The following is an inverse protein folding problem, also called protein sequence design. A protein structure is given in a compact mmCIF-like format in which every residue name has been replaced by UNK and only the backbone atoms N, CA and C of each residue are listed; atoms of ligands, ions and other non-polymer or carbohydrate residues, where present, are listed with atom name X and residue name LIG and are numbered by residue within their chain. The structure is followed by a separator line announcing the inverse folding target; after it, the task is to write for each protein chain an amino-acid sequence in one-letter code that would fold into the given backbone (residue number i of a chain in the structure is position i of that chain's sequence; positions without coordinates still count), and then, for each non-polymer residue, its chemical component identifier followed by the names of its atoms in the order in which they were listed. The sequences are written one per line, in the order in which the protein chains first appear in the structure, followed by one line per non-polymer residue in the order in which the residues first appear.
data_IF_098327731117
#
_entry.id   IF_098327731117
#
_cell.length_a   1.000
_cell.length_b   1.000
_cell.length_c   1.000
_cell.angle_alpha   90.00
_cell.angle_beta   90.00
_cell.angle_gamma   90.00
#
_symmetry.space_group_name_H-M   'P 1'
#
loop_
_entity.id
_entity.type
_entity.pdbx_description
1 polymer ?
#
# COMPACT_ATOMS: atom_id res chain seq x y z
N UNK A 1 20.73 -7.42 14.62
CA UNK A 1 19.58 -8.09 14.52
C UNK A 1 18.93 -8.40 13.06
N UNK A 2 19.70 -7.83 11.91
CA UNK A 2 19.12 -7.82 10.68
C UNK A 2 18.23 -7.04 10.42
N UNK A 3 18.14 -5.66 10.90
CA UNK A 3 16.89 -5.00 10.51
C UNK A 3 17.04 -4.00 9.43
N UNK A 4 18.51 -3.78 9.45
CA UNK A 4 19.05 -3.05 7.89
C UNK A 4 18.49 -3.69 6.44
N UNK A 5 18.46 -4.57 6.40
CA UNK A 5 17.70 -5.62 5.20
C UNK A 5 16.20 -5.46 5.06
N UNK A 6 15.85 -4.82 6.37
CA UNK A 6 13.94 -5.07 6.04
C UNK A 6 13.73 -3.18 6.36
N UNK A 7 14.91 -2.64 6.26
CA UNK A 7 14.44 -0.59 6.56
C UNK A 7 14.35 -0.21 5.38
N UNK A 8 13.56 0.33 5.07
CA UNK A 8 13.37 1.34 3.75
C UNK A 8 13.36 3.15 4.53
N UNK A 9 13.95 3.95 3.24
CA UNK A 9 13.65 5.01 3.72
C UNK A 9 12.75 5.52 2.96
N UNK A 10 11.18 6.24 3.21
CA UNK A 10 10.03 6.60 3.68
C UNK A 10 10.19 7.39 2.00
N UNK A 11 9.59 7.29 1.44
CA UNK A 11 9.49 8.89 0.60
C UNK A 11 8.03 8.83 0.39
N UNK A 12 7.53 10.13 0.75
CA UNK A 12 6.01 11.11 -0.15
C UNK A 12 5.94 11.07 -1.49
N UNK A 13 4.95 11.33 -2.15
CA UNK A 13 4.47 11.60 -3.48
C UNK A 13 4.95 13.42 -3.78
N UNK A 14 6.23 13.05 -4.72
CA UNK A 14 6.96 14.21 -5.03
C UNK A 14 6.74 14.20 -6.56
N UNK A 15 7.43 15.41 -7.30
CA UNK A 15 7.75 15.76 -8.36
C UNK A 15 9.25 14.44 -8.95
N UNK A 16 9.25 14.12 -10.11
CA UNK A 16 10.06 12.68 -10.34
C UNK A 16 11.75 13.37 -10.27
N UNK A 17 11.80 14.74 -10.60
CA UNK A 17 13.02 15.50 -10.34
C UNK A 17 13.64 15.54 -9.20
N UNK A 18 12.32 16.18 -7.81
CA UNK A 18 12.94 15.82 -6.97
C UNK A 18 13.28 14.24 -6.51
N UNK A 19 12.72 13.41 -6.48
CA UNK A 19 12.62 12.22 -6.11
C UNK A 19 14.20 11.29 -6.21
N UNK A 20 14.43 11.95 -8.27
CA UNK A 20 16.23 11.31 -8.06
C UNK A 20 17.05 12.26 -7.82
N UNK A 21 16.68 13.46 -7.27
CA UNK A 21 17.41 13.93 -6.43
C UNK A 21 18.24 13.58 -5.10
N UNK A 22 16.75 12.86 -4.62
CA UNK A 22 16.93 12.12 -3.01
C UNK A 22 17.58 11.01 -3.81
N UNK A 23 17.11 10.39 -4.60
CA UNK A 23 17.92 8.93 -4.99
C UNK A 23 19.24 8.74 -5.06
N UNK A 24 19.75 10.20 -5.90
CA UNK A 24 20.69 10.33 -6.23
C UNK A 24 22.16 10.43 -4.69
N UNK A 25 21.33 11.33 -4.00
CA UNK A 25 21.79 11.33 -2.67
C UNK A 25 22.06 10.32 -2.12
N UNK A 26 21.14 9.21 -1.65
CA UNK A 26 21.15 8.45 -0.88
C UNK A 26 22.15 7.19 -1.72
N UNK A 27 22.06 6.94 -2.61
CA UNK A 27 22.53 6.13 -3.51
C UNK A 27 24.57 6.43 -2.96
N UNK A 28 24.42 7.87 -3.19
CA UNK A 28 25.84 8.39 -3.06
C UNK A 28 26.32 7.92 -1.44
N UNK A 29 25.63 8.13 -0.58
CA UNK A 29 26.02 8.40 0.80
C UNK A 29 25.46 7.15 1.60
N UNK A 30 24.48 6.28 1.40
CA UNK A 30 23.89 5.26 2.22
C UNK A 30 23.60 4.07 0.66
N UNK A 31 24.38 3.32 0.05
CA UNK A 31 23.72 3.19 -1.13
C UNK A 31 23.13 1.25 -0.63
N UNK A 32 23.44 0.97 0.79
CA UNK A 32 22.76 -0.56 1.85
C UNK A 32 21.51 0.20 1.57
N UNK A 33 20.80 1.08 1.46
CA UNK A 33 19.41 1.49 2.13
C UNK A 33 18.47 1.78 0.86
N UNK A 34 17.51 0.82 0.98
CA UNK A 34 16.15 0.66 -0.33
C UNK A 34 15.61 1.93 0.29
N UNK A 35 14.56 1.97 -0.70
CA UNK A 35 13.53 3.11 -0.88
C UNK A 35 12.00 2.62 -1.05
N UNK A 36 11.03 3.13 0.09
CA UNK A 36 9.78 3.08 -0.41
C UNK A 36 9.01 4.24 -0.43
N UNK A 37 7.88 4.01 -1.75
CA UNK A 37 7.52 5.33 -2.14
C UNK A 37 6.42 5.31 -2.61
N UNK A 38 5.28 6.18 -1.96
CA UNK A 38 3.80 6.49 -2.94
C UNK A 38 4.10 7.48 -3.99
N UNK A 39 3.02 6.80 -5.22
CA UNK A 39 3.16 7.79 -5.89
C UNK A 39 2.22 7.89 -7.15
N UNK A 40 1.47 9.19 -6.87
CA UNK A 40 -0.33 9.52 -7.48
C UNK A 40 -0.21 10.08 -8.31
N UNK A 41 0.89 9.84 -9.43
CA UNK A 41 0.91 9.94 -10.72
C UNK A 41 1.92 8.71 -11.87
N UNK A 42 1.36 8.67 -12.81
CA UNK A 42 2.40 7.90 -13.91
C UNK A 42 3.89 8.58 -13.65
N UNK A 43 4.86 7.13 -13.99
CA UNK A 43 5.80 8.03 -13.21
C UNK A 43 7.39 6.95 -13.23
N UNK A 44 8.07 7.02 -14.40
CA UNK A 44 8.89 6.18 -14.97
C UNK A 44 9.89 5.94 -13.92
N UNK A 45 9.78 6.97 -12.82
CA UNK A 45 10.82 6.67 -11.46
C UNK A 45 10.66 5.32 -10.70
N UNK A 46 9.40 4.47 -11.26
CA UNK A 46 9.02 3.52 -10.38
C UNK A 46 10.13 2.45 -10.56
N UNK A 47 11.03 2.55 -11.88
CA UNK A 47 12.34 1.59 -12.34
C UNK A 47 12.89 1.41 -10.80
N UNK A 48 12.75 2.99 -10.82
CA UNK A 48 14.03 3.28 -9.92
C UNK A 48 14.35 3.12 -8.53
N UNK A 49 13.09 2.78 -7.50
CA UNK A 49 12.84 2.53 -6.62
C UNK A 49 12.16 1.56 -6.46
N UNK A 50 12.86 0.86 -4.93
CA UNK A 50 12.96 -0.68 -4.45
C UNK A 50 11.27 -0.94 -4.18
N UNK A 51 10.77 -0.25 -3.60
CA UNK A 51 9.54 -0.32 -3.09
C UNK A 51 8.06 0.62 -3.62
N UNK A 52 7.28 0.38 -4.21
CA UNK A 52 6.30 1.12 -5.09
C UNK A 52 5.06 0.91 -4.72
N UNK A 53 4.39 1.99 -4.04
CA UNK A 53 2.86 2.10 -3.65
C UNK A 53 2.31 3.17 -4.88
N UNK A 54 1.79 2.60 -6.03
CA UNK A 54 0.88 3.69 -6.94
C UNK A 54 -0.40 3.74 -6.21
N UNK A 55 -1.24 4.78 -5.89
CA UNK A 55 -2.55 5.05 -5.79
C UNK A 55 -3.64 4.41 -6.84
N UNK A 56 -4.10 4.05 -6.07
CA UNK A 56 -5.73 3.20 -6.88
C UNK A 56 -6.29 2.98 -8.20
N UNK A 57 -5.79 4.17 -8.52
CA UNK A 57 -6.11 5.36 -9.94
C UNK A 57 -5.33 4.49 -10.98
N UNK A 58 -4.05 4.42 -10.36
CA UNK A 58 -3.06 4.42 -11.17
C UNK A 58 -2.12 3.09 -11.76
N UNK A 59 -3.31 2.21 -10.81
CA UNK A 59 -3.22 0.35 -10.34
C UNK A 59 -2.79 0.01 -11.44
N UNK A 60 -3.68 0.33 -12.87
CA UNK A 60 -3.69 -0.45 -13.75
C UNK A 60 -2.61 -0.14 -14.75
N UNK A 61 -1.86 0.63 -14.74
CA UNK A 61 -0.48 1.43 -15.19
C UNK A 61 0.50 -0.11 -14.99
N UNK A 62 0.41 -0.92 -14.31
CA UNK A 62 1.24 -1.90 -13.42
C UNK A 62 1.25 -3.22 -14.21
N UNK A 63 1.53 -3.69 -15.53
CA UNK A 63 0.85 -4.70 -15.84
C UNK A 63 1.67 -6.02 -15.34
N UNK A 64 0.69 -7.25 -15.22
CA UNK A 64 1.66 -8.50 -14.80
C UNK A 64 2.49 -8.55 -14.92
N UNK A 65 3.00 -8.79 -16.55
CA UNK A 65 4.28 -8.86 -16.60
C UNK A 65 5.38 -7.59 -16.10
N UNK A 66 5.22 -6.03 -15.82
CA UNK A 66 5.81 -5.03 -15.06
C UNK A 66 6.10 -5.75 -13.23
N UNK A 67 4.92 -6.35 -13.03
CA UNK A 67 4.85 -6.96 -11.29
C UNK A 67 5.88 -7.92 -11.50
N UNK A 68 5.77 -8.93 -12.17
CA UNK A 68 6.70 -10.18 -12.35
C UNK A 68 8.25 -9.53 -12.30
N UNK A 69 8.56 -8.67 -13.46
CA UNK A 69 9.95 -8.08 -13.27
C UNK A 69 10.20 -7.12 -12.42
N UNK A 70 9.74 -6.73 -11.74
CA UNK A 70 9.82 -5.86 -10.53
C UNK A 70 10.44 -6.88 -9.43
N UNK A 71 9.16 -7.85 -9.51
CA UNK A 71 9.24 -9.22 -7.98
C UNK A 71 10.59 -10.01 -8.50
N UNK A 72 11.11 -10.04 -9.82
CA UNK A 72 12.22 -11.05 -9.70
C UNK A 72 13.83 -9.94 -9.77
N UNK A 73 13.55 -8.93 -9.49
CA UNK A 73 14.71 -7.77 -9.11
C UNK A 73 14.59 -7.55 -7.62
N UNK A 74 13.64 -8.37 -6.88
CA UNK A 74 13.77 -8.29 -5.23
C UNK A 74 12.76 -6.63 -5.15
N UNK A 75 12.18 -6.11 -6.11
CA UNK A 75 11.70 -4.76 -5.47
C UNK A 75 9.64 -5.35 -5.05
N UNK A 76 9.08 -4.97 -4.36
CA UNK A 76 7.95 -5.03 -3.96
C UNK A 76 6.93 -4.06 -4.63
N UNK A 77 5.85 -4.00 -5.38
CA UNK A 77 4.59 -3.44 -5.25
C UNK A 77 3.35 -3.78 -4.65
N UNK A 78 3.04 -2.48 -3.62
CA UNK A 78 1.84 -2.26 -3.47
C UNK A 78 0.77 -1.17 -4.11
N UNK A 79 -0.37 -1.32 -3.36
CA UNK A 79 -0.76 0.12 -3.70
C UNK A 79 -1.23 0.66 -2.80
N UNK A 80 -2.16 1.84 -2.82
CA UNK A 80 -3.21 2.90 -1.34
C UNK A 80 -4.23 3.25 -2.55
N UNK A 81 -5.39 3.45 -0.84
CA UNK A 81 -5.98 4.37 -0.79
C UNK A 81 -5.91 5.42 0.42
N UNK A 82 -6.35 6.80 -0.30
CA UNK A 82 -6.38 8.03 0.97
C UNK A 82 -7.71 8.94 0.81
N UNK A 83 -7.75 10.33 0.65
CA UNK A 83 -8.91 10.80 0.26
C UNK A 83 -9.58 10.63 -0.49
N UNK A 84 -9.04 9.93 -1.71
CA UNK A 84 -9.57 9.30 -2.77
C UNK A 84 -9.14 8.01 -3.26
N UNK A 85 -10.25 7.10 -4.11
CA UNK A 85 -11.39 7.74 -4.61
C UNK A 85 -12.01 7.90 -3.23
N UNK A 86 -13.69 8.12 -3.61
CA UNK A 86 -14.20 7.78 -2.85
C UNK A 86 -15.00 6.07 -2.33
N UNK A 87 -14.66 5.87 -3.60
CA UNK A 87 -15.01 4.16 -3.44
C UNK A 87 -13.91 3.20 -4.40
N UNK A 88 -13.16 2.22 -4.22
CA UNK A 88 -13.61 1.48 -2.79
C UNK A 88 -12.42 2.69 -1.66
N UNK A 89 -13.20 2.54 -0.23
CA UNK A 89 -11.99 2.82 0.32
C UNK A 89 -12.59 2.64 1.91
N UNK A 90 -11.98 3.11 3.10
CA UNK A 90 -12.00 2.78 4.53
C UNK A 90 -12.66 4.15 5.25
N UNK A 91 -13.68 4.66 4.69
CA UNK A 91 -14.24 5.77 5.33
C UNK A 91 -15.17 6.16 6.73
N UNK A 92 -15.29 6.55 7.12
CA UNK A 92 -16.30 5.91 8.09
C UNK A 92 -17.68 5.64 7.46
N UNK A 93 -18.28 6.47 6.29
CA UNK A 93 -19.72 6.11 5.79
C UNK A 93 -19.09 5.15 4.91
N UNK A 94 -18.22 4.35 4.01
CA UNK A 94 -17.57 3.27 3.57
C UNK A 94 -18.24 2.32 3.68
N UNK A 95 -19.28 1.29 2.55
CA UNK A 95 -19.88 -0.17 3.25
C UNK A 95 -18.48 -0.83 4.08
N UNK A 96 -18.70 -1.36 4.87
CA UNK A 96 -17.49 -2.07 5.74
C UNK A 96 -16.96 -3.40 4.37
N UNK A 97 -17.54 -3.66 3.53
CA UNK A 97 -17.06 -4.76 2.63
C UNK A 97 -16.02 -4.27 1.15
N UNK A 98 -15.90 -2.77 1.54
CA UNK A 98 -15.08 -2.20 0.91
C UNK A 98 -13.77 -2.20 1.27
N UNK A 99 -13.44 -2.23 2.59
CA UNK A 99 -11.98 -2.52 3.46
C UNK A 99 -11.75 -4.07 2.99
N UNK A 100 -12.34 -4.76 3.25
CA UNK A 100 -12.16 -6.63 2.95
C UNK A 100 -11.71 -6.21 1.06
N UNK A 101 -12.68 -6.31 0.32
CA UNK A 101 -12.44 -6.14 -1.16
C UNK A 101 -10.94 -5.22 -1.44
N UNK A 102 -10.22 -4.65 -0.40
CA UNK A 102 -8.97 -4.11 -0.75
C UNK A 102 -7.77 -5.25 -1.13
N UNK A 103 -8.46 -5.86 -0.31
CA UNK A 103 -7.22 -7.13 0.32
C UNK A 103 -7.25 -8.21 -1.11
N UNK A 104 -8.70 -8.59 -1.56
CA UNK A 104 -8.48 -8.92 -2.33
C UNK A 104 -8.51 -8.56 -3.36
N UNK A 105 -8.61 -7.16 -3.69
CA UNK A 105 -8.22 -6.42 -5.48
C UNK A 105 -6.54 -6.55 -5.30
N UNK A 106 -6.01 -6.73 -4.38
CA UNK A 106 -4.10 -6.56 -4.66
C UNK A 106 -3.98 -7.81 -4.70
N UNK A 107 -4.71 -9.17 -3.89
CA UNK A 107 -4.45 -10.39 -5.15
C UNK A 107 -5.36 -10.21 -6.21
N UNK A 108 -6.09 -9.90 -6.92
CA UNK A 108 -6.38 -10.18 -8.00
C UNK A 108 -5.62 -9.59 -8.74
N UNK A 109 -4.97 -8.02 -8.87
CA UNK A 109 -3.94 -7.40 -9.33
C UNK A 109 -2.17 -8.29 -9.32
N UNK A 110 -2.51 -8.80 -8.27
CA UNK A 110 -1.16 -9.05 -8.58
C UNK A 110 0.02 -8.61 -8.09
N UNK A 111 -0.01 -7.36 -6.87
CA UNK A 111 0.49 -6.52 -6.56
C UNK A 111 0.90 -7.58 -5.10
N UNK A 112 2.03 -7.09 -4.13
CA UNK A 112 2.27 -7.66 -3.22
C UNK A 112 1.71 -7.65 -1.49
N UNK A 113 0.76 -6.41 -1.72
CA UNK A 113 0.04 -5.79 -0.65
C UNK A 113 -0.86 -4.61 -1.35
N UNK A 114 -0.98 -4.46 0.28
CA UNK A 114 -1.36 -2.75 0.36
C UNK A 114 -1.18 -1.88 1.42
N UNK A 115 -0.56 -1.00 1.36
CA UNK A 115 -0.30 0.22 1.32
C UNK A 115 -1.72 1.08 2.48
N UNK A 116 -1.66 2.12 3.75
CA UNK A 116 -2.81 2.03 4.40
C UNK A 116 -1.29 3.67 5.08
N UNK A 117 -1.77 4.92 4.59
CA UNK A 117 -1.02 5.89 4.87
C UNK A 117 -0.91 6.38 6.02
N UNK A 118 -2.34 6.45 6.65
CA UNK A 118 -2.46 6.50 8.08
C UNK A 118 -3.57 5.36 8.90
N UNK A 119 -2.87 5.34 9.94
CA UNK A 119 -3.69 4.11 11.30
C UNK A 119 -4.28 4.21 12.49
N UNK A 120 -3.51 6.15 12.41
CA UNK A 120 -3.35 6.42 14.03
C UNK A 120 -3.23 7.89 14.03
N UNK A 121 -3.62 8.45 12.90
CA UNK A 121 -3.58 9.96 12.50
C UNK A 121 -4.83 10.82 13.43
N UNK A 122 -4.72 10.62 14.64
CA UNK A 122 -6.23 10.97 15.22
C UNK A 122 -5.98 12.70 15.32
N UNK A 123 -7.42 12.64 15.44
CA UNK A 123 -7.95 14.09 15.85
C UNK A 123 -8.22 14.80 16.84
N UNK A 124 -8.66 15.33 17.76
CA UNK A 124 -8.42 15.73 18.98
C UNK A 124 -9.09 15.02 19.56
N UNK A 125 -10.25 14.62 19.50
CA UNK A 125 -11.14 13.57 20.37
C UNK A 125 -11.72 12.74 19.36
N UNK A 126 -11.26 11.47 19.29
CA UNK A 126 -11.39 10.78 17.93
C UNK A 126 -12.52 9.91 18.22
N UNK A 127 -12.79 9.73 19.66
CA UNK A 127 -13.79 9.28 20.21
C UNK A 127 -15.69 9.62 19.99
N UNK A 128 -15.43 11.04 19.85
CA UNK A 128 -16.73 11.60 19.70
C UNK A 128 -16.74 12.19 17.90
N UNK A 129 -15.69 12.34 17.46
CA UNK A 129 -15.50 12.64 15.86
C UNK A 129 -14.59 12.21 15.18
N UNK A 130 -15.14 11.81 13.88
CA UNK A 130 -13.55 11.47 13.02
C UNK A 130 -13.69 12.14 11.75
N UNK A 131 -14.37 13.52 11.99
CA UNK A 131 -13.91 14.76 11.51
C UNK A 131 -12.75 15.04 11.11
N UNK A 132 -11.64 15.32 10.03
CA UNK A 132 -10.36 16.37 9.81
C UNK A 132 -10.61 17.19 9.12
N UNK A 133 -10.64 18.11 9.15
CA UNK A 133 -10.59 19.73 8.25
C UNK A 133 -10.29 19.52 6.74
N UNK A 134 -9.47 18.66 6.06
CA UNK A 134 -9.18 18.61 4.98
C UNK A 134 -9.43 17.25 4.45
N UNK A 135 -9.75 16.14 5.05
CA UNK A 135 -9.76 14.19 4.56
C UNK A 135 -10.83 14.33 4.89
N UNK A 136 -11.46 13.17 4.36
CA UNK A 136 -12.75 12.68 4.07
C UNK A 136 -13.00 12.17 6.08
N UNK A 137 -14.04 12.13 6.87
CA UNK A 137 -14.50 11.05 7.83
C UNK A 137 -13.42 10.07 7.96
N UNK A 138 -12.82 9.86 9.33
CA UNK A 138 -12.10 8.30 9.01
C UNK A 138 -11.21 7.91 8.17
N UNK A 139 -10.61 8.82 7.15
CA UNK A 139 -9.44 8.80 6.23
C UNK A 139 -8.31 8.86 6.94
N UNK A 140 -7.94 9.69 8.06
CA UNK A 140 -6.45 9.69 8.93
C UNK A 140 -6.36 8.53 10.02
N UNK A 141 -7.27 7.16 10.23
CA UNK A 141 -7.37 6.21 11.19
C UNK A 141 -8.07 5.14 11.04
N UNK A 142 -7.63 4.04 11.30
CA UNK A 142 -8.82 3.08 11.42
C UNK A 142 -8.53 2.37 12.86
N UNK A 143 -7.73 2.50 13.42
CA UNK A 143 -7.13 2.38 15.05
C UNK A 143 -7.69 3.29 16.18
N UNK A 144 -8.15 4.00 17.29
CA UNK A 144 -8.78 4.38 17.69
C UNK A 144 -7.62 4.43 19.32
N UNK A 145 -7.72 5.44 19.83
CA UNK A 145 -6.56 5.32 21.45
C UNK A 145 -7.03 4.06 22.37
N UNK A 146 -5.61 3.77 23.00
CA UNK A 146 -5.89 2.69 23.54
C UNK A 146 -6.09 0.95 22.89
N UNK A 147 -5.76 1.34 21.79
CA UNK A 147 -5.78 -0.10 20.86
C UNK A 147 -7.28 -0.18 20.25
N UNK A 148 -8.52 0.64 20.82
CA UNK A 148 -9.48 -0.08 20.61
C UNK A 148 -9.56 -0.45 18.14
N UNK A 149 -10.18 -1.18 18.04
CA UNK A 149 -10.02 -1.68 17.19
C UNK A 149 -11.62 -0.95 16.49
N UNK A 150 -11.66 -0.82 15.18
CA UNK A 150 -12.83 -0.59 14.71
C UNK A 150 -13.27 -1.52 13.28
N UNK A 151 -14.39 -1.23 13.17
CA UNK A 151 -15.41 -2.12 12.03
C UNK A 151 -14.67 -2.31 10.76
N UNK A 152 -14.04 -1.02 10.38
CA UNK A 152 -13.53 -0.57 9.30
C UNK A 152 -11.67 -1.46 9.11
N UNK A 153 -11.26 -1.49 10.07
CA UNK A 153 -9.90 -1.99 10.69
C UNK A 153 -10.26 -3.42 10.81
N UNK A 154 -11.17 -4.43 10.94
CA UNK A 154 -11.66 -5.87 11.08
C UNK A 154 -11.97 -5.92 9.96
N UNK A 155 -12.34 -5.11 8.95
CA UNK A 155 -12.39 -5.41 7.80
C UNK A 155 -11.32 -5.65 6.92
N UNK A 156 -10.07 -4.88 6.37
CA UNK A 156 -9.22 -4.80 6.31
C UNK A 156 -8.38 -6.00 6.66
N UNK A 157 -8.64 -6.21 7.91
CA UNK A 157 -7.61 -7.66 8.16
C UNK A 157 -8.35 -8.61 7.75
N UNK A 158 -9.76 -8.83 7.92
CA UNK A 158 -10.36 -10.21 6.63
C UNK A 158 -9.57 -10.01 5.29
N UNK A 159 -9.57 -9.27 4.99
CA UNK A 159 -9.34 -8.86 3.30
C UNK A 159 -7.76 -9.49 3.03
N UNK A 160 -6.80 -8.78 4.25
CA UNK A 160 -5.62 -9.50 4.30
C UNK A 160 -5.45 -10.78 4.42
N UNK A 161 -6.30 -11.21 5.40
CA UNK A 161 -5.94 -12.55 5.64
C UNK A 161 -6.58 -13.36 4.07
N UNK A 162 -7.47 -12.53 3.48
CA UNK A 162 -7.98 -12.87 1.88
C UNK A 162 -6.71 -13.26 0.91
N UNK A 163 -6.40 -12.04 1.24
CA UNK A 163 -5.32 -11.93 -0.06
C UNK A 163 -4.18 -13.06 -0.03
N UNK A 164 -3.70 -13.34 1.64
CA UNK A 164 -2.77 -14.37 1.91
C UNK A 164 -3.22 -16.10 1.44
N UNK A 165 -4.90 -16.08 1.61
CA UNK A 165 -5.21 -17.50 1.22
C UNK A 165 -4.90 -17.74 -0.35
N UNK A 166 -5.36 -16.76 -1.16
CA UNK A 166 -5.58 -16.62 -2.44
C UNK A 166 -4.10 -17.27 -2.96
N UNK A 167 -2.80 -16.13 -2.10
CA UNK A 167 -1.65 -16.27 -2.73
C UNK A 167 -1.13 -17.75 -2.13
N UNK A 168 -1.56 -18.49 -1.24
CA UNK A 168 -1.09 -19.94 -0.69
C UNK A 168 -1.49 -20.33 -1.53
N UNK A 169 -3.13 -21.02 -1.93
CA UNK A 169 -3.45 -21.42 -3.00
C UNK A 169 -2.92 -21.21 -4.62
N UNK A 170 -2.71 -20.08 -4.39
CA UNK A 170 -1.99 -19.97 -6.34
C UNK A 170 -0.68 -20.89 -6.39
N UNK A 171 0.28 -20.69 -5.54
CA UNK A 171 1.56 -21.20 -5.25
C UNK A 171 1.02 -22.51 -5.30
N UNK A 172 -0.14 -23.05 -4.60
CA UNK A 172 -0.27 -24.65 -4.32
C UNK A 172 -0.32 -24.93 -6.05
N UNK A 173 -1.40 -24.34 -6.53
CA UNK A 173 -1.80 -24.89 -8.27
C UNK A 173 -0.63 -24.71 -8.93
N UNK A 174 0.12 -23.60 -8.76
CA UNK A 174 1.65 -23.52 -9.65
C UNK A 174 2.52 -25.01 -9.57
N UNK A 175 2.67 -25.17 -8.22
CA UNK A 175 3.14 -26.58 -7.85
C UNK A 175 2.58 -27.67 -8.38
N UNK A 176 1.41 -28.09 -8.30
CA UNK A 176 0.58 -28.62 -8.67
C UNK A 176 0.68 -28.70 -9.94
N UNK A 177 1.11 -28.13 -11.40
CA UNK A 177 0.35 -27.72 -12.27
C UNK A 177 -0.49 -27.29 -12.72
N UNK A 178 -1.72 -27.09 -12.10
CA UNK A 178 -2.59 -26.93 -12.21
C UNK A 178 -3.61 -25.78 -13.15
N UNK A 179 -2.37 -24.58 -13.14
CA UNK A 179 -2.45 -23.25 -13.47
C UNK A 179 -0.68 -22.85 -14.08
N UNK A 180 -0.56 -22.12 -15.38
CA UNK A 180 0.59 -21.95 -15.74
C UNK A 180 1.46 -20.50 -14.51
#
# INVERSE_FOLDING_TARGET
KGWLERARIGMDERPDALMRGALATLHKHAPELKVASAINHPSSICDEIDDVSPVIMYANGFSPETLAKRRAAGHKTTYYVCCGPERPNTFTFSPPAEAEWLGIFAAAQGFDGFLRWAWCSWVEDPLQSTDFTSWPSGDCFLVYPGGRSSIRFERLRDGLEDFEKIRLIRGYAVRAKLIG
#
